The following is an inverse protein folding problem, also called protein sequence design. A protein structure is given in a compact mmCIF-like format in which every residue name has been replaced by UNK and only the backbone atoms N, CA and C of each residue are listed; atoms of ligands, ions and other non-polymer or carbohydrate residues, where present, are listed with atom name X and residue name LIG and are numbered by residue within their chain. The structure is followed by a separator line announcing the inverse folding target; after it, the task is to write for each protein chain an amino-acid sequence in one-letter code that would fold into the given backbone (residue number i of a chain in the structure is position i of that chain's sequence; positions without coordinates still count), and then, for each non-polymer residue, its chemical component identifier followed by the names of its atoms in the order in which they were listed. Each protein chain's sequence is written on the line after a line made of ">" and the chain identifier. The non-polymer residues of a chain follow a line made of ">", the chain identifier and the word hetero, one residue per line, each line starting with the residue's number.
data_IF_449045627306
#
_entry.id   IF_449045627306
#
_cell.length_a   1.000
_cell.length_b   1.000
_cell.length_c   1.000
_cell.angle_alpha   90.00
_cell.angle_beta   90.00
_cell.angle_gamma   90.00
#
_symmetry.space_group_name_H-M   'P 1'
#
loop_
_entity.id
_entity.type
_entity.pdbx_description
1 polymer ?
#
# COMPACT_ATOMS: atom_id res chain seq x y z
N UNK A 1 9.28 -6.03 -11.80
CA UNK A 1 8.30 -4.98 -12.74
C UNK A 1 7.88 -5.37 -14.20
N UNK A 2 7.52 -5.52 -15.12
CA UNK A 2 6.80 -6.11 -16.41
C UNK A 2 6.47 -4.52 -17.12
N UNK A 3 5.58 -3.76 -16.42
CA UNK A 3 4.70 -2.39 -16.47
C UNK A 3 3.17 -2.81 -17.30
N UNK A 4 3.00 -3.92 -16.51
CA UNK A 4 1.26 -4.46 -17.50
C UNK A 4 0.69 -3.58 -15.99
N UNK A 5 -0.56 -3.59 -16.72
CA UNK A 5 -1.61 -2.64 -15.68
C UNK A 5 -1.81 -2.87 -14.05
N UNK A 6 -1.97 -4.06 -14.28
CA UNK A 6 -1.15 -4.39 -12.69
C UNK A 6 -0.57 -4.14 -11.73
N UNK A 7 0.70 -3.06 -12.09
CA UNK A 7 1.49 -2.69 -11.73
C UNK A 7 2.04 -1.10 -12.24
N UNK A 8 0.80 -0.40 -12.65
CA UNK A 8 0.99 1.19 -12.74
C UNK A 8 -0.02 1.42 -12.03
N UNK A 9 0.20 2.47 -11.05
CA UNK A 9 -0.51 2.70 -9.68
C UNK A 9 -0.60 4.41 -10.05
N UNK A 10 -1.85 5.13 -9.64
CA UNK A 10 -1.64 6.23 -9.67
C UNK A 10 -1.96 7.23 -8.37
N UNK A 11 -1.55 7.93 -8.23
CA UNK A 11 -1.84 8.84 -6.54
C UNK A 11 -2.90 9.45 -7.27
N UNK A 12 -3.75 10.23 -6.35
CA UNK A 12 -5.11 11.21 -6.33
C UNK A 12 -4.96 12.20 -5.39
N UNK A 13 -5.86 13.00 -5.50
CA UNK A 13 -5.05 14.46 -4.71
C UNK A 13 -5.84 14.07 -3.36
N UNK A 14 -6.64 12.89 -3.31
CA UNK A 14 -7.72 12.49 -2.29
C UNK A 14 -6.69 11.13 -1.56
N UNK A 15 -5.46 11.13 -1.67
CA UNK A 15 -4.77 10.02 -1.57
C UNK A 15 -4.95 8.57 -1.48
N UNK A 16 -5.80 8.61 -2.76
CA UNK A 16 -5.65 6.77 -3.20
C UNK A 16 -4.58 6.62 -3.82
N UNK A 17 -4.24 5.04 -3.73
CA UNK A 17 -3.45 4.74 -4.56
C UNK A 17 -4.02 3.96 -5.44
N UNK A 18 -4.57 4.30 -6.95
CA UNK A 18 -5.39 3.44 -7.75
C UNK A 18 -4.72 2.39 -8.93
N UNK A 19 -5.22 1.42 -9.19
CA UNK A 19 -4.84 0.06 -9.82
C UNK A 19 -6.03 -0.09 -11.03
N UNK A 20 -5.56 -0.50 -11.81
CA UNK A 20 -6.56 -0.50 -13.13
C UNK A 20 -7.97 0.83 -12.90
N UNK A 21 -8.87 0.45 -14.10
CA UNK A 21 -9.71 1.82 -14.10
C UNK A 21 -10.62 1.83 -12.58
N UNK A 22 -10.94 1.11 -11.34
CA UNK A 22 -11.77 1.35 -10.57
C UNK A 22 -11.39 0.92 -9.44
N UNK A 23 -9.91 -0.05 -9.47
CA UNK A 23 -9.43 -0.44 -7.84
C UNK A 23 -8.38 0.74 -7.32
N UNK A 24 -8.36 0.39 -5.79
CA UNK A 24 -7.69 1.02 -4.85
C UNK A 24 -7.17 0.59 -4.35
N UNK A 25 -5.91 0.65 -3.67
CA UNK A 25 -5.06 0.02 -2.47
C UNK A 25 -5.69 0.43 -1.77
N UNK A 26 -5.79 -1.14 -0.46
CA UNK A 26 -7.19 -1.24 0.48
C UNK A 26 -6.50 -1.95 1.79
N UNK A 27 -6.58 -1.68 2.92
CA UNK A 27 -6.12 -2.61 3.88
C UNK A 27 -7.35 -3.23 4.29
N UNK A 28 -7.84 -4.71 4.23
CA UNK A 28 -8.72 -5.51 3.96
C UNK A 28 -9.80 -5.45 5.50
N UNK A 29 -10.74 -5.17 4.91
CA UNK A 29 -11.98 -4.82 6.34
C UNK A 29 -11.20 -3.28 7.30
N UNK A 30 -10.56 -2.80 6.65
CA UNK A 30 -10.19 -1.46 7.32
C UNK A 30 -9.55 -1.53 8.83
N UNK A 31 -8.71 -2.82 8.84
CA UNK A 31 -8.36 -3.28 10.01
C UNK A 31 -7.25 -2.31 10.12
N UNK A 32 -6.46 -2.42 11.48
CA UNK A 32 -5.29 -1.61 11.62
C UNK A 32 -4.45 -2.36 12.55
N UNK A 33 -4.65 -3.26 12.97
CA UNK A 33 -3.81 -4.58 13.52
C UNK A 33 -2.56 -4.53 12.71
N UNK A 34 -1.28 -5.03 13.14
CA UNK A 34 0.03 -4.86 12.63
C UNK A 34 0.02 -6.80 12.03
N UNK A 35 0.25 -6.61 10.58
CA UNK A 35 0.26 -7.62 9.56
C UNK A 35 -1.16 -7.94 9.15
N UNK A 36 -1.96 -6.90 9.04
CA UNK A 36 -3.14 -6.75 8.23
C UNK A 36 -3.22 -6.55 6.78
N UNK A 37 -3.79 -7.78 5.89
CA UNK A 37 -3.75 -7.82 4.54
C UNK A 37 -3.88 -6.48 3.83
N UNK A 38 -2.88 -6.41 2.98
CA UNK A 38 -3.37 -5.14 2.07
C UNK A 38 -3.79 -5.54 0.84
N UNK A 39 -4.98 -4.96 0.10
CA UNK A 39 -5.95 -5.79 -0.90
C UNK A 39 -6.03 -4.74 -1.82
N UNK A 40 -6.32 -4.68 -3.30
CA UNK A 40 -7.28 -3.87 -4.10
C UNK A 40 -8.84 -4.21 -4.05
N UNK A 41 -9.56 -3.29 -4.16
CA UNK A 41 -10.76 -3.42 -4.01
C UNK A 41 -11.37 -2.09 -4.38
N UNK A 42 -12.58 -2.00 -4.80
CA UNK A 42 -13.34 -0.77 -5.52
C UNK A 42 -13.37 0.41 -4.50
N UNK A 43 -12.96 1.26 -5.39
CA UNK A 43 -12.50 2.49 -5.18
C UNK A 43 -13.51 3.21 -4.12
N UNK A 44 -13.80 3.20 -2.90
CA UNK A 44 -14.93 3.87 -2.26
C UNK A 44 -14.22 5.16 -1.68
N UNK A 45 -14.71 5.96 -0.01
CA UNK A 45 -14.42 7.10 0.32
C UNK A 45 -13.40 6.62 1.56
N UNK A 46 -13.75 5.32 1.77
CA UNK A 46 -12.85 4.40 2.97
C UNK A 46 -11.28 5.71 4.06
N UNK A 47 -11.21 5.61 4.56
CA UNK A 47 -10.09 5.78 5.33
C UNK A 47 -8.43 4.69 5.07
N UNK A 48 -9.47 3.89 4.70
CA UNK A 48 -8.60 2.40 4.67
C UNK A 48 -7.79 2.38 3.10
N UNK A 49 -8.29 3.38 2.38
CA UNK A 49 -7.80 3.56 0.94
C UNK A 49 -7.27 4.87 0.97
N UNK A 50 -6.76 5.45 2.07
CA UNK A 50 -5.80 6.47 2.40
C UNK A 50 -4.15 6.39 2.80
N UNK A 51 -3.41 6.66 2.05
CA UNK A 51 -1.93 6.26 1.79
C UNK A 51 -0.90 7.72 1.05
N UNK A 52 -0.24 8.10 2.37
CA UNK A 52 0.97 9.33 2.61
C UNK A 52 2.02 8.68 1.55
N UNK A 53 1.67 8.67 0.32
CA UNK A 53 3.77 8.39 0.16
C UNK A 53 4.56 9.70 -0.07
N UNK A 54 5.54 9.40 0.98
CA UNK A 54 6.35 10.77 1.68
C UNK A 54 7.66 10.18 0.83
N UNK A 55 8.55 11.24 1.27
CA UNK A 55 9.80 11.69 0.43
C UNK A 55 10.77 10.67 0.78
N UNK A 56 10.64 10.13 1.77
CA UNK A 56 11.37 8.84 2.84
C UNK A 56 11.60 7.50 2.34
N UNK A 57 10.44 7.54 0.79
CA UNK A 57 10.40 6.58 0.54
C UNK A 57 9.25 5.39 1.05
N UNK A 58 8.54 5.89 2.40
CA UNK A 58 7.83 5.09 3.06
C UNK A 58 6.24 5.45 2.35
N UNK A 59 5.49 4.68 2.45
CA UNK A 59 4.11 4.65 1.76
C UNK A 59 3.17 4.15 3.14
N UNK A 60 2.53 5.16 4.01
CA UNK A 60 1.97 5.40 5.32
C UNK A 60 0.33 5.12 4.91
N UNK A 61 -0.41 4.25 5.84
CA UNK A 61 -1.56 4.10 5.92
C UNK A 61 -2.07 5.26 6.82
N UNK A 62 -3.29 6.45 6.16
CA UNK A 62 -4.04 7.55 6.87
C UNK A 62 -4.42 6.83 8.24
N UNK A 63 -5.18 5.71 8.15
CA UNK A 63 -6.49 5.11 9.05
C UNK A 63 -4.99 4.64 10.31
N UNK A 64 -4.10 3.79 9.96
CA UNK A 64 -3.83 2.73 10.60
C UNK A 64 -2.66 3.94 11.18
N UNK A 65 -2.17 4.59 10.37
CA UNK A 65 -0.63 5.27 10.99
C UNK A 65 0.63 4.47 10.05
N UNK A 66 0.34 2.88 9.73
CA UNK A 66 1.66 2.25 9.81
C UNK A 66 2.09 2.05 7.98
N UNK A 67 3.22 1.65 7.78
CA UNK A 67 3.92 1.75 6.62
C UNK A 67 3.65 0.30 5.61
N UNK A 68 3.19 0.41 4.77
CA UNK A 68 3.47 -0.82 3.61
C UNK A 68 4.01 -1.30 3.55
N UNK A 69 4.31 -2.50 4.06
CA UNK A 69 5.44 -3.84 3.96
C UNK A 69 5.01 -5.06 3.49
N UNK A 70 6.40 -5.26 3.03
CA UNK A 70 6.37 -6.55 2.51
C UNK A 70 6.99 -7.62 3.60
N UNK A 71 5.61 -8.03 3.78
CA UNK A 71 5.76 -9.42 5.00
C UNK A 71 6.93 -10.04 4.86
N UNK A 72 7.83 -10.25 6.22
CA UNK A 72 8.89 -10.86 6.63
C UNK A 72 10.13 -10.55 5.67
N UNK A 73 10.12 -9.58 5.11
CA UNK A 73 10.89 -8.47 4.32
C UNK A 73 11.14 -9.11 2.89
N UNK A 74 10.31 -10.45 2.67
CA UNK A 74 10.06 -11.42 1.55
C UNK A 74 10.46 -10.48 0.44
N UNK A 75 11.13 -11.09 -0.56
CA UNK A 75 11.81 -10.63 -1.63
C UNK A 75 11.15 -11.95 -3.36
N UNK A 76 10.82 -12.51 -2.55
CA UNK A 76 10.36 -13.61 -3.83
C UNK A 76 8.80 -13.17 -4.31
N UNK A 77 8.45 -13.36 -5.95
CA UNK A 77 7.08 -13.11 -6.32
C UNK A 77 5.92 -14.26 -5.18
N UNK A 78 4.91 -13.19 -4.92
CA UNK A 78 3.94 -14.03 -4.16
C UNK A 78 4.24 -13.18 -3.09
N UNK A 79 5.19 -12.60 -2.43
CA UNK A 79 5.03 -12.08 -1.18
C UNK A 79 3.93 -11.18 -0.58
N UNK A 80 3.41 -11.38 0.41
CA UNK A 80 2.51 -10.90 0.49
C UNK A 80 2.54 -9.55 0.96
N UNK A 81 1.90 -7.91 0.75
CA UNK A 81 1.77 -6.74 1.20
C UNK A 81 0.64 -6.81 2.46
N UNK A 82 1.52 -6.12 3.76
CA UNK A 82 0.79 -5.89 4.81
C UNK A 82 0.86 -4.51 5.40
N UNK A 83 0.50 -4.14 6.70
CA UNK A 83 0.50 -2.88 7.19
C UNK A 83 1.58 -3.55 8.40
N UNK A 84 2.25 -2.99 8.77
CA UNK A 84 3.37 -2.87 9.79
C UNK A 84 3.81 -1.67 10.70
N UNK A 85 3.95 -1.60 11.36
CA UNK A 85 4.85 -0.10 12.25
C UNK A 85 6.10 0.21 11.23
N UNK A 86 6.07 1.53 11.38
CA UNK A 86 7.11 2.27 10.39
C UNK A 86 8.04 2.24 11.55
N UNK A 87 9.11 1.43 10.44
CA UNK A 87 10.67 0.96 11.09
C UNK A 87 11.76 1.93 10.37
N UNK A 88 11.49 2.34 9.11
CA UNK A 88 12.70 2.77 8.53
C UNK A 88 13.11 1.50 7.43
N UNK A 89 12.62 0.17 7.67
CA UNK A 89 13.62 -0.81 7.24
C UNK A 89 12.94 -0.79 5.81
N UNK A 90 14.22 -1.24 4.80
CA UNK A 90 13.91 -1.45 3.50
C UNK A 90 12.75 -2.17 2.56
N UNK A 91 11.83 -3.46 3.61
CA UNK A 91 10.85 -4.01 2.60
C UNK A 91 9.86 -2.51 3.04
N UNK A 92 9.71 -1.07 3.82
CA UNK A 92 8.82 -0.66 3.89
C UNK A 92 9.38 1.24 3.15
N UNK A 93 10.50 0.99 2.28
CA UNK A 93 10.57 1.77 1.30
C UNK A 93 10.49 0.90 0.04
N UNK A 94 10.04 2.38 -0.79
CA UNK A 94 9.03 1.77 -1.88
C UNK A 94 9.61 3.13 -3.15
N UNK A 95 9.88 3.03 -4.35
CA UNK A 95 10.10 3.68 -5.30
C UNK A 95 9.31 3.39 -6.19
N UNK A 96 8.55 4.16 -7.08
CA UNK A 96 8.14 4.00 -8.35
C UNK A 96 8.92 3.95 -9.71
N UNK A 97 8.78 3.10 -10.62
CA UNK A 97 9.68 3.41 -11.69
C UNK A 97 8.59 3.53 -13.28
#
# INVERSE_FOLDING_TARGET
>A
CNGGANQTWTSTASNQLRVFPTECLDVSGGATADGSAVIITDCTNAASQRWRVRSDGSVVGVASGKCLDAYDAGTANGTQMIIWPCNGAANQKWSRG
#
